data_IF_545725267637
#
_entry.id   IF_545725267637
#
_cell.length_a   1.000
_cell.length_b   1.000
_cell.length_c   1.000
_cell.angle_alpha   90.00
_cell.angle_beta   90.00
_cell.angle_gamma   90.00
#
_symmetry.space_group_name_H-M   'P 1'
#
loop_
_entity.id
_entity.type
_entity.pdbx_description
1 polymer ?
#
# COMPACT_ATOMS: atom_id res chain seq x y z
N UNK A 1 12.31 2.60 39.45
CA UNK A 1 11.87 3.01 40.54
C UNK A 1 10.24 3.02 40.58
N UNK A 2 9.92 2.03 41.55
CA UNK A 2 8.48 1.67 41.81
C UNK A 2 7.20 2.70 42.24
N UNK A 3 6.81 3.57 40.96
CA UNK A 3 5.64 4.41 41.08
C UNK A 3 5.01 3.72 42.73
N UNK A 4 4.52 4.31 43.28
CA UNK A 4 3.22 4.46 44.52
C UNK A 4 2.38 3.65 43.92
N UNK A 5 1.00 3.03 44.28
CA UNK A 5 -0.46 2.73 43.72
C UNK A 5 -0.89 3.35 43.53
N UNK A 6 -0.65 4.68 44.23
CA UNK A 6 -1.32 6.16 44.42
C UNK A 6 -0.87 7.05 42.61
N UNK A 7 0.32 7.14 43.23
CA UNK A 7 1.33 7.46 41.66
C UNK A 7 0.34 6.60 40.16
N UNK A 8 0.14 5.19 40.58
CA UNK A 8 0.36 4.26 39.11
C UNK A 8 -1.31 4.99 38.49
N UNK A 9 -2.20 5.31 39.79
CA UNK A 9 -3.61 5.76 39.73
C UNK A 9 -3.39 7.40 38.48
N UNK A 10 -2.81 7.86 39.20
CA UNK A 10 -2.73 9.12 39.00
C UNK A 10 -2.07 9.61 37.36
N UNK A 11 -1.01 9.06 37.19
CA UNK A 11 -0.27 8.77 35.62
C UNK A 11 -1.49 8.06 34.64
N UNK A 12 -2.51 7.00 35.27
CA UNK A 12 -3.87 7.06 34.11
C UNK A 12 -4.69 7.50 33.78
N UNK A 13 -4.55 8.05 35.09
CA UNK A 13 -5.77 9.16 34.61
C UNK A 13 -5.28 10.78 33.66
N UNK A 14 -3.95 10.58 34.23
CA UNK A 14 -3.44 11.88 32.86
C UNK A 14 -3.15 11.58 31.78
N UNK A 15 -2.82 10.44 31.63
CA UNK A 15 -2.80 10.15 30.23
C UNK A 15 -4.00 9.91 29.76
N UNK A 16 -5.17 9.49 30.15
CA UNK A 16 -6.65 9.20 29.89
C UNK A 16 -6.88 11.03 29.43
N UNK A 17 -6.58 11.91 30.18
CA UNK A 17 -7.01 13.31 30.21
C UNK A 17 -5.83 14.09 28.67
N UNK A 18 -5.41 13.74 28.54
CA UNK A 18 -4.13 14.31 27.64
C UNK A 18 -4.74 13.50 26.52
N UNK A 19 -5.40 11.87 26.05
CA UNK A 19 -5.85 11.31 25.30
C UNK A 19 -6.86 12.11 24.67
N UNK A 20 -7.79 12.36 25.64
CA UNK A 20 -9.46 12.78 25.58
C UNK A 20 -8.90 14.01 24.88
N UNK A 21 -7.95 14.94 25.29
CA UNK A 21 -7.82 16.87 24.94
C UNK A 21 -7.11 16.40 23.63
N UNK A 22 -5.97 15.35 23.24
CA UNK A 22 -5.89 15.76 21.84
C UNK A 22 -6.64 14.82 21.12
N UNK A 23 -7.75 14.18 21.26
CA UNK A 23 -9.11 13.85 20.51
C UNK A 23 -9.55 14.67 20.35
N UNK A 24 -9.89 15.58 21.27
CA UNK A 24 -10.97 16.73 21.00
C UNK A 24 -10.32 18.15 20.15
N UNK A 25 -9.02 18.02 20.55
CA UNK A 25 -8.41 19.39 19.58
C UNK A 25 -8.18 18.45 17.61
N UNK A 26 -8.27 17.54 17.73
CA UNK A 26 -7.85 16.54 16.47
C UNK A 26 -9.23 17.07 15.64
N UNK A 27 -10.30 16.67 16.75
CA UNK A 27 -11.73 16.40 16.05
C UNK A 27 -12.33 18.41 15.37
N UNK A 28 -11.56 19.33 15.92
CA UNK A 28 -12.21 20.90 15.75
C UNK A 28 -11.22 20.98 15.14
N UNK A 29 -10.18 20.38 14.90
CA UNK A 29 -9.05 20.90 13.79
C UNK A 29 -9.48 20.46 12.31
N UNK A 30 -9.61 19.28 12.75
CA UNK A 30 -10.42 18.82 11.17
C UNK A 30 -11.92 19.13 10.74
N UNK A 31 -12.68 19.37 11.77
CA UNK A 31 -13.73 20.10 11.79
C UNK A 31 -14.20 21.27 11.34
N UNK A 32 -13.22 22.10 11.87
CA UNK A 32 -12.92 23.62 11.41
C UNK A 32 -12.47 23.84 9.73
N UNK A 33 -11.42 22.99 9.08
CA UNK A 33 -11.25 23.03 8.04
C UNK A 33 -12.31 22.99 7.24
N UNK A 34 -13.39 21.70 7.16
CA UNK A 34 -14.52 20.94 6.53
C UNK A 34 -15.48 21.61 6.35
N UNK A 35 -15.20 22.71 7.63
CA UNK A 35 -16.99 23.71 7.91
C UNK A 35 -16.59 25.28 7.10
N UNK A 36 -15.28 25.27 7.12
CA UNK A 36 -14.89 26.42 6.58
C UNK A 36 -14.65 26.39 5.22
N UNK A 37 -14.03 25.40 4.54
CA UNK A 37 -14.44 24.85 3.25
C UNK A 37 -15.92 24.71 2.82
N UNK A 38 -16.79 24.35 3.21
CA UNK A 38 -17.78 24.11 3.12
C UNK A 38 -19.05 25.87 2.55
N UNK A 39 -18.60 25.74 3.76
CA UNK A 39 -18.69 27.57 3.74
C UNK A 39 -18.81 28.19 2.93
N UNK A 40 -17.14 28.69 2.67
CA UNK A 40 -16.55 29.28 1.19
C UNK A 40 -16.99 28.82 0.08
N UNK A 41 -16.77 27.67 -0.57
CA UNK A 41 -17.62 26.55 -1.44
C UNK A 41 -19.19 27.56 -1.75
N UNK A 42 -20.14 27.18 -0.46
CA UNK A 42 -20.94 27.96 -0.47
C UNK A 42 -21.17 28.99 -1.09
N UNK A 43 -20.89 30.03 -0.61
CA UNK A 43 -20.87 31.83 -0.52
C UNK A 43 -20.24 31.91 -2.39
N UNK A 44 -19.46 31.13 -2.80
CA UNK A 44 -18.61 31.37 -3.95
C UNK A 44 -19.88 30.84 -5.26
N UNK A 45 -20.87 29.96 -4.97
CA UNK A 45 -21.51 29.20 -5.74
C UNK A 45 -21.37 28.24 -6.21
N UNK A 46 -20.07 27.80 -6.08
CA UNK A 46 -19.28 26.83 -6.23
C UNK A 46 -19.47 24.85 -5.28
N UNK A 47 -20.69 24.73 -4.94
CA UNK A 47 -20.74 23.82 -3.57
C UNK A 47 -21.33 22.36 -4.30
N UNK A 48 -21.14 22.46 -5.74
CA UNK A 48 -21.36 21.25 -5.83
C UNK A 48 -20.38 20.31 -6.57
N UNK A 49 -19.05 21.77 -7.10
CA UNK A 49 -17.35 20.76 -6.76
C UNK A 49 -16.93 20.54 -5.84
N UNK A 50 -17.63 21.17 -4.40
CA UNK A 50 -16.77 20.59 -3.12
C UNK A 50 -17.59 19.14 -2.85
N UNK A 51 -19.07 19.05 -3.13
CA UNK A 51 -19.54 17.67 -3.07
C UNK A 51 -19.48 16.93 -4.03
N UNK A 52 -18.57 17.19 -5.30
CA UNK A 52 -18.16 15.94 -6.36
C UNK A 52 -16.62 15.63 -5.54
N UNK A 53 -16.05 16.75 -5.19
CA UNK A 53 -14.87 16.30 -4.04
C UNK A 53 -15.08 15.71 -3.23
N UNK A 54 -15.74 15.46 -2.10
CA UNK A 54 -16.51 15.02 -0.89
C UNK A 54 -16.26 13.53 -1.42
N UNK A 55 -17.64 13.41 -2.45
CA UNK A 55 -18.10 11.74 -3.02
C UNK A 55 -16.68 10.58 -3.53
N UNK A 56 -16.10 11.64 -4.00
CA UNK A 56 -14.93 10.86 -4.95
C UNK A 56 -13.53 10.23 -3.67
N UNK A 57 -13.69 11.73 -2.65
CA UNK A 57 -12.59 11.39 -1.83
C UNK A 57 -13.30 10.19 -1.06
N UNK A 58 -14.67 10.22 -0.29
CA UNK A 58 -15.00 8.74 -0.43
C UNK A 58 -15.05 7.96 -0.49
N UNK A 59 -15.25 7.72 -1.98
CA UNK A 59 -15.37 6.50 -2.76
C UNK A 59 -13.89 6.10 -2.67
N UNK A 60 -12.92 6.73 -2.81
CA UNK A 60 -11.63 6.01 -2.97
C UNK A 60 -11.34 5.55 -1.40
N UNK A 61 -11.51 6.34 -0.63
CA UNK A 61 -11.37 5.84 1.15
C UNK A 61 -11.96 4.57 1.32
N UNK A 62 -13.20 4.65 1.42
CA UNK A 62 -14.36 3.13 1.41
C UNK A 62 -13.88 1.76 0.74
N UNK A 63 -13.73 2.49 -0.62
CA UNK A 63 -12.95 1.51 -1.86
C UNK A 63 -11.98 1.15 -1.21
N UNK A 64 -10.74 1.80 -1.33
CA UNK A 64 -9.33 1.23 -0.60
C UNK A 64 -9.04 0.18 0.29
N UNK A 65 -10.22 1.12 1.20
CA UNK A 65 -10.65 0.49 3.06
C UNK A 65 -10.91 -1.30 2.81
N UNK A 66 -11.69 -1.26 2.02
CA UNK A 66 -12.77 -2.21 2.12
C UNK A 66 -11.55 -3.25 0.93
N UNK A 67 -11.25 -2.99 0.15
CA UNK A 67 -10.32 -3.94 -0.49
C UNK A 67 -8.88 -4.78 0.21
N UNK A 68 -8.33 -3.39 0.32
CA UNK A 68 -7.09 -3.79 1.57
C UNK A 68 -7.20 -4.59 2.72
N UNK A 69 -8.34 -4.47 3.57
CA UNK A 69 -8.95 -5.06 4.99
C UNK A 69 -9.30 -6.28 4.19
N UNK A 70 -10.33 -6.53 3.06
CA UNK A 70 -10.59 -7.84 2.80
C UNK A 70 -8.70 -8.79 2.23
N UNK A 71 -8.45 -8.36 1.48
CA UNK A 71 -6.85 -8.79 1.08
C UNK A 71 -6.17 -9.09 2.50
N UNK A 72 -6.46 -8.22 3.54
CA UNK A 72 -5.65 -8.93 4.88
C UNK A 72 -6.11 -9.73 5.71
N UNK A 73 -7.37 -10.02 5.57
CA UNK A 73 -8.53 -11.05 6.25
C UNK A 73 -8.57 -12.50 5.84
N UNK A 74 -8.43 -12.17 4.04
CA UNK A 74 -7.83 -13.41 3.54
C UNK A 74 -6.46 -14.11 3.18
N UNK A 75 -5.94 -13.45 3.98
CA UNK A 75 -4.53 -13.35 4.45
C UNK A 75 -4.40 -14.45 5.64
N UNK A 76 -4.95 -13.92 6.86
CA UNK A 76 -5.46 -14.78 7.62
C UNK A 76 -5.86 -15.71 7.56
N UNK A 77 -6.69 -15.64 7.03
CA UNK A 77 -7.96 -17.27 7.37
C UNK A 77 -6.60 -18.13 6.51
N UNK A 78 -6.08 -17.66 5.37
CA UNK A 78 -5.25 -19.27 4.94
C UNK A 78 -3.84 -19.23 5.63
N UNK A 79 -3.17 -18.37 6.68
CA UNK A 79 -2.68 -18.13 7.63
C UNK A 79 -2.89 -19.42 8.36
N UNK A 80 -4.41 -19.12 9.18
CA UNK A 80 -4.69 -20.04 10.22
C UNK A 80 -4.93 -21.10 9.65
N UNK A 81 -4.85 -21.65 8.54
CA UNK A 81 -5.38 -22.64 7.80
C UNK A 81 -3.81 -23.71 7.80
N UNK A 82 -2.69 -22.71 7.25
CA UNK A 82 -1.25 -22.91 7.22
C UNK A 82 -0.58 -23.56 8.59
N UNK A 83 -1.31 -22.80 9.83
CA UNK A 83 -0.48 -23.15 10.99
C UNK A 83 -1.42 -23.87 11.84
N UNK A 84 -2.66 -23.89 12.05
CA UNK A 84 -3.44 -24.82 12.61
C UNK A 84 -4.27 -23.58 13.51
N UNK A 85 -4.38 -24.65 14.84
CA UNK A 85 -5.24 -24.11 16.13
C UNK A 85 -4.48 -23.86 17.27
N UNK A 86 -2.74 -23.60 16.70
CA UNK A 86 -2.01 -23.03 17.96
C UNK A 86 -1.94 -21.56 18.18
N UNK A 87 -2.92 -20.46 17.48
CA UNK A 87 -3.01 -19.51 17.57
C UNK A 87 -3.76 -18.64 18.95
N UNK A 88 -3.30 -18.24 19.66
CA UNK A 88 -4.44 -17.72 20.70
C UNK A 88 -5.30 -16.71 20.01
N UNK A 89 -6.64 -17.38 20.79
CA UNK A 89 -7.96 -16.11 20.56
C UNK A 89 -7.75 -15.11 20.40
N UNK A 90 -7.39 -14.40 21.25
CA UNK A 90 -6.71 -13.16 21.42
C UNK A 90 -5.59 -12.88 20.31
N UNK A 91 -4.96 -13.41 19.66
CA UNK A 91 -4.73 -12.93 18.50
C UNK A 91 -4.92 -12.73 17.23
N UNK A 92 -6.24 -13.36 17.08
CA UNK A 92 -7.03 -13.51 15.93
C UNK A 92 -7.76 -12.22 15.93
N UNK A 93 -8.20 -11.68 16.82
CA UNK A 93 -8.96 -10.63 16.88
C UNK A 93 -8.12 -9.56 17.11
N UNK A 94 -6.88 -9.54 17.93
CA UNK A 94 -6.06 -8.76 17.49
C UNK A 94 -5.36 -8.26 16.00
N UNK A 95 -5.27 -9.40 15.14
CA UNK A 95 -5.11 -9.37 13.50
C UNK A 95 -6.12 -8.70 12.99
N UNK A 96 -7.48 -9.01 13.48
CA UNK A 96 -8.15 -8.63 12.36
C UNK A 96 -8.61 -6.86 13.23
N UNK A 97 -8.49 -7.06 14.04
CA UNK A 97 -8.49 -5.07 14.41
C UNK A 97 -7.54 -4.64 13.50
N UNK A 98 -6.37 -4.76 13.59
CA UNK A 98 -5.21 -4.31 12.89
C UNK A 98 -5.29 -4.18 11.61
N UNK A 99 -5.98 -4.83 10.83
CA UNK A 99 -6.17 -5.29 9.37
C UNK A 99 -7.35 -4.50 8.93
N UNK A 100 -8.17 -3.95 9.86
CA UNK A 100 -9.11 -3.04 10.08
C UNK A 100 -8.55 -1.68 10.09
N UNK A 101 -7.75 -2.10 10.99
CA UNK A 101 -6.81 -0.14 10.93
C UNK A 101 -5.97 -0.30 10.12
N UNK A 102 -5.49 -0.92 9.33
CA UNK A 102 -4.08 -0.94 8.48
C UNK A 102 -4.29 -0.48 7.21
N UNK A 103 -5.93 -1.16 6.69
CA UNK A 103 -6.48 -0.81 5.70
C UNK A 103 -7.39 0.72 5.86
N UNK A 104 -7.59 0.74 6.69
CA UNK A 104 -8.25 2.07 6.56
C UNK A 104 -7.10 3.08 6.77
N UNK A 105 -5.79 2.86 6.98
CA UNK A 105 -4.50 3.74 6.56
C UNK A 105 -4.33 3.93 4.85
N UNK A 106 -4.79 2.49 4.56
CA UNK A 106 -4.42 2.27 2.96
C UNK A 106 -5.46 3.36 2.27
N UNK A 107 -6.77 3.03 2.51
CA UNK A 107 -8.09 3.62 2.10
C UNK A 107 -7.73 5.09 2.45
N UNK A 108 -7.08 5.41 4.08
CA UNK A 108 -6.78 7.17 3.80
C UNK A 108 -5.98 7.55 2.78
N UNK A 109 -4.83 7.15 2.38
CA UNK A 109 -4.13 7.56 1.23
C UNK A 109 -4.28 7.69 -0.50
N UNK A 110 -5.47 6.37 -0.38
CA UNK A 110 -6.10 6.43 -2.01
C UNK A 110 -7.20 7.33 -1.36
N UNK A 111 -7.50 7.42 -0.89
CA UNK A 111 -8.59 9.10 -1.01
C UNK A 111 -7.56 10.61 -1.36
N UNK A 112 -6.61 10.11 -0.74
CA UNK A 112 -5.56 11.43 -1.28
C UNK A 112 -5.35 11.51 -2.80
N UNK A 113 -5.73 10.80 -4.03
CA UNK A 113 -5.46 10.16 -4.92
C UNK A 113 -7.08 10.88 -5.95
N UNK A 114 -8.26 11.45 -5.09
CA UNK A 114 -9.75 11.67 -5.56
C UNK A 114 -9.07 12.92 -7.10
N UNK A 115 -8.47 13.65 -6.84
CA UNK A 115 -8.33 14.54 -8.17
C UNK A 115 -7.65 14.02 -9.01
N UNK A 116 -6.65 13.03 -8.81
CA UNK A 116 -5.94 11.96 -10.15
C UNK A 116 -7.16 11.14 -10.85
N UNK A 117 -8.07 10.49 -9.96
CA UNK A 117 -9.15 10.29 -10.43
C UNK A 117 -10.21 10.34 -11.16
N UNK A 118 -10.61 11.72 -10.93
CA UNK A 118 -11.63 13.11 -11.25
C UNK A 118 -10.97 13.04 -12.58
N UNK A 119 -9.54 13.62 -12.86
CA UNK A 119 -8.27 13.97 -14.01
C UNK A 119 -8.78 12.99 -14.94
N UNK A 120 -8.46 11.25 -14.97
CA UNK A 120 -8.90 10.43 -15.72
C UNK A 120 -10.27 9.93 -15.99
N UNK A 121 -11.28 10.53 -15.11
CA UNK A 121 -12.78 9.98 -15.59
C UNK A 121 -13.10 11.18 -16.31
N UNK A 122 -12.77 12.22 -16.44
CA UNK A 122 -13.22 13.11 -16.91
C UNK A 122 -12.06 13.86 -18.40
N UNK A 123 -11.36 13.10 -18.58
CA UNK A 123 -10.01 12.79 -20.21
C UNK A 123 -10.67 12.99 -20.94
N UNK A 124 -10.00 14.54 -21.94
CA UNK A 124 -9.95 14.76 -23.12
C UNK A 124 -8.73 14.71 -24.28
N UNK A 125 -9.08 14.39 -25.28
CA UNK A 125 -8.02 14.13 -26.03
C UNK A 125 -7.81 15.81 -26.49
N UNK A 126 -6.39 15.85 -26.56
CA UNK A 126 -5.85 17.17 -27.30
C UNK A 126 -5.61 16.96 -28.72
N UNK A 127 -5.36 15.90 -29.20
CA UNK A 127 -5.11 16.00 -30.48
C UNK A 127 -3.70 16.03 -31.07
N UNK A 128 -2.97 16.13 -29.89
CA UNK A 128 -1.15 16.39 -29.89
C UNK A 128 -0.93 14.91 -29.80
N UNK A 129 -0.47 14.29 -30.78
CA UNK A 129 0.69 13.01 -30.68
C UNK A 129 1.53 13.12 -30.84
N UNK A 130 2.32 12.35 -29.30
CA UNK A 130 4.06 12.20 -28.99
C UNK A 130 4.55 11.43 -30.25
N UNK A 131 5.94 12.26 -30.58
CA UNK A 131 6.71 11.71 -32.00
C UNK A 131 7.18 10.19 -31.59
N UNK A 132 7.41 9.83 -30.69
CA UNK A 132 8.08 8.70 -29.66
C UNK A 132 7.44 7.53 -29.52
N UNK A 133 6.50 7.70 -28.72
CA UNK A 133 5.61 6.27 -28.44
C UNK A 133 4.22 6.44 -29.09
N UNK A 134 3.90 7.39 -30.13
CA UNK A 134 2.63 7.50 -30.80
C UNK A 134 1.19 7.78 -29.95
N UNK A 135 1.37 8.32 -28.64
CA UNK A 135 0.40 8.34 -27.74
C UNK A 135 -0.52 10.03 -27.54
N UNK A 136 -1.00 10.21 -27.46
CA UNK A 136 -1.84 11.48 -27.33
C UNK A 136 -1.07 11.79 -25.99
N UNK A 137 -1.07 13.47 -25.94
CA UNK A 137 -0.53 14.05 -24.60
C UNK A 137 -1.76 13.47 -23.49
N UNK A 138 -2.64 14.08 -23.78
CA UNK A 138 -3.85 13.50 -22.52
C UNK A 138 -3.53 12.15 -22.15
N UNK A 139 -2.84 11.28 -22.84
CA UNK A 139 -2.42 10.27 -21.98
C UNK A 139 -1.93 9.96 -20.92
N UNK A 140 -0.37 11.09 -21.10
CA UNK A 140 0.30 11.40 -19.92
C UNK A 140 -0.05 12.03 -18.66
N UNK A 141 -1.10 12.66 -19.05
CA UNK A 141 -1.49 13.74 -18.19
C UNK A 141 -2.89 13.04 -17.32
N UNK A 142 -3.54 12.20 -17.60
CA UNK A 142 -4.91 11.82 -17.10
C UNK A 142 -4.71 10.36 -17.17
N UNK A 143 -4.17 9.32 -18.12
CA UNK A 143 -4.26 7.75 -17.88
C UNK A 143 -2.84 7.47 -17.43
N UNK A 144 -1.89 7.77 -17.71
CA UNK A 144 -0.94 7.42 -17.11
C UNK A 144 -0.40 7.94 -15.22
N UNK A 145 -0.49 8.77 -14.97
CA UNK A 145 -0.93 8.84 -13.49
C UNK A 145 -1.73 7.57 -12.38
N UNK A 146 -3.05 7.72 -13.51
CA UNK A 146 -4.07 6.48 -12.78
C UNK A 146 -3.68 5.60 -12.54
N UNK A 147 -2.82 4.81 -13.69
CA UNK A 147 -2.41 3.48 -13.87
C UNK A 147 -1.23 3.40 -12.71
N UNK A 148 -0.07 4.36 -12.58
CA UNK A 148 0.68 4.47 -11.68
C UNK A 148 0.16 4.46 -10.04
N UNK A 149 -1.33 4.87 -9.51
CA UNK A 149 -1.55 4.91 -8.44
C UNK A 149 -2.35 3.43 -8.68
N UNK A 150 -2.79 2.90 -9.39
CA UNK A 150 -3.42 1.60 -9.27
C UNK A 150 -2.33 0.65 -9.16
N UNK A 151 -1.19 0.73 -9.82
CA UNK A 151 -0.35 -0.17 -9.23
C UNK A 151 0.72 -0.11 -8.26
N UNK A 152 0.67 1.20 -7.79
CA UNK A 152 1.39 1.56 -5.93
C UNK A 152 0.41 1.05 -5.18
N UNK A 153 -1.12 0.80 -5.59
CA UNK A 153 -2.59 0.25 -4.21
C UNK A 153 -1.99 -1.06 -4.18
N UNK A 154 -1.96 -1.49 -5.75
CA UNK A 154 -1.93 -3.24 -5.52
C UNK A 154 -0.60 -3.87 -5.07
N UNK A 155 0.27 -3.33 -5.36
CA UNK A 155 1.76 -3.61 -4.84
C UNK A 155 1.96 -3.35 -3.29
N UNK A 156 1.88 -1.52 -2.44
CA UNK A 156 1.47 -1.58 -1.23
C UNK A 156 0.67 -2.93 -0.38
N UNK A 157 -0.58 -3.16 -1.20
CA UNK A 157 -1.74 -3.90 -0.42
C UNK A 157 -1.07 -5.57 -0.63
N UNK A 158 -0.30 -5.68 -1.87
CA UNK A 158 0.45 -6.94 -1.68
C UNK A 158 1.49 -7.05 -0.77
N UNK A 159 2.78 -5.68 -0.61
CA UNK A 159 3.74 -6.10 0.49
C UNK A 159 3.03 -5.87 2.11
N UNK A 160 1.74 -5.50 2.16
CA UNK A 160 1.29 -5.48 3.51
C UNK A 160 0.44 -6.75 3.47
N UNK A 161 -0.25 -7.67 2.65
CA UNK A 161 -0.44 -8.89 3.02
C UNK A 161 0.86 -10.07 3.23
N UNK A 162 1.82 -9.89 2.79
CA UNK A 162 3.03 -10.76 2.70
C UNK A 162 3.46 -10.28 4.27
N UNK A 163 4.27 -9.23 4.65
CA UNK A 163 4.33 -8.51 6.15
C UNK A 163 3.42 -9.33 7.24
N UNK A 164 2.12 -8.87 6.83
CA UNK A 164 1.09 -9.62 8.08
C UNK A 164 1.14 -10.91 7.75
N UNK A 165 1.42 -11.71 6.94
CA UNK A 165 1.59 -13.07 7.04
C UNK A 165 2.84 -13.74 7.97
N UNK A 166 3.72 -13.32 8.02
CA UNK A 166 5.24 -13.70 8.33
C UNK A 166 4.75 -13.26 9.84
N UNK A 167 3.76 -12.39 10.38
CA UNK A 167 3.87 -11.88 11.86
C UNK A 167 3.29 -13.16 12.80
N UNK A 168 2.32 -13.61 12.54
CA UNK A 168 1.09 -14.93 13.15
C UNK A 168 2.19 -15.92 13.02
N UNK A 169 3.02 -16.25 11.62
CA UNK A 169 3.51 -17.43 11.55
C UNK A 169 4.83 -17.43 12.67
N UNK A 170 5.49 -16.16 12.54
CA UNK A 170 6.79 -15.85 13.46
C UNK A 170 6.34 -16.32 14.69
N UNK A 171 5.32 -15.49 15.63
CA UNK A 171 4.98 -15.67 16.65
C UNK A 171 4.37 -17.37 17.07
N UNK A 172 3.36 -18.07 16.25
CA UNK A 172 3.34 -19.57 16.19
C UNK A 172 4.41 -20.20 16.22
N UNK A 173 5.60 -19.86 15.71
CA UNK A 173 7.17 -20.51 15.70
C UNK A 173 7.33 -20.68 16.51
N UNK A 174 7.48 -19.04 17.31
CA UNK A 174 8.28 -18.98 18.74
C UNK A 174 7.69 -19.50 19.84
N UNK A 175 6.26 -19.81 20.40
CA UNK A 175 5.33 -20.66 21.45
C UNK A 175 5.76 -22.23 21.50
N UNK A 176 5.98 -22.57 19.84
CA UNK A 176 6.34 -23.92 20.16
C UNK A 176 7.71 -23.64 20.54
N UNK A 177 8.71 -23.17 19.70
CA UNK A 177 10.00 -23.55 20.39
C UNK A 177 9.89 -23.17 22.38
N UNK A 178 9.10 -22.43 22.58
CA UNK A 178 9.38 -22.42 24.19
C UNK A 178 8.35 -23.48 25.22
N UNK A 179 7.34 -23.94 24.02
CA UNK A 179 7.02 -25.23 24.66
C UNK A 179 8.05 -26.38 24.30
N UNK A 180 8.61 -26.30 23.27
CA UNK A 180 9.74 -28.05 23.23
C UNK A 180 10.39 -27.91 23.88
N UNK A 181 10.86 -27.08 24.98
CA UNK A 181 12.45 -26.62 25.94
C UNK A 181 12.34 -27.43 27.05
N UNK A 182 11.05 -27.93 27.22
CA UNK A 182 11.03 -29.13 28.49
C UNK A 182 11.06 -30.61 27.83
N UNK A 183 10.78 -31.01 26.38
CA UNK A 183 10.63 -31.98 26.52
C UNK A 183 11.81 -32.31 25.35
N UNK A 184 12.65 -33.13 25.34
CA UNK A 184 13.64 -33.93 24.27
C UNK A 184 14.07 -32.78 23.44
N UNK A 185 15.26 -32.55 22.93
CA UNK A 185 16.00 -31.88 21.37
C UNK A 185 15.66 -32.61 20.50
N UNK A 186 14.58 -32.46 19.90
CA UNK A 186 14.09 -32.96 18.91
C UNK A 186 14.68 -32.12 17.56
N UNK A 187 15.29 -32.44 16.77
CA UNK A 187 15.34 -31.73 14.98
C UNK A 187 14.36 -30.68 15.21
N UNK A 188 15.01 -29.71 14.82
CA UNK A 188 14.20 -28.88 14.34
C UNK A 188 14.02 -29.52 13.00
N UNK A 189 12.78 -29.25 12.36
CA UNK A 189 12.10 -29.59 11.29
C UNK A 189 12.55 -28.06 10.44
N UNK A 190 13.37 -28.24 9.63
CA UNK A 190 13.32 -26.89 8.38
C UNK A 190 12.47 -26.87 7.39
N UNK A 191 11.84 -28.14 7.73
CA UNK A 191 10.65 -28.20 6.49
C UNK A 191 9.30 -27.40 6.88
N UNK A 192 9.17 -27.40 8.46
CA UNK A 192 7.59 -26.44 8.65
C UNK A 192 8.26 -24.86 8.04
N UNK A 193 9.40 -24.81 7.89
CA UNK A 193 9.02 -23.35 7.64
C UNK A 193 9.38 -23.34 5.71
N UNK A 194 10.00 -23.93 5.21
CA UNK A 194 9.63 -24.42 4.18
C UNK A 194 8.42 -24.48 3.59
N UNK A 195 7.25 -25.44 4.34
CA UNK A 195 5.79 -25.79 3.67
C UNK A 195 5.27 -24.23 4.24
N UNK A 196 5.61 -23.70 4.91
CA UNK A 196 4.75 -22.20 5.37
C UNK A 196 4.85 -21.38 4.18
N UNK A 197 6.66 -20.77 3.67
CA UNK A 197 7.11 -19.97 2.49
C UNK A 197 6.30 -21.06 1.52
N UNK A 198 6.03 -21.66 1.30
CA UNK A 198 5.03 -22.30 -0.23
C UNK A 198 3.66 -21.98 0.16
N UNK A 199 3.27 -21.43 1.01
CA UNK A 199 1.80 -21.18 0.98
C UNK A 199 1.33 -20.40 0.10
N UNK A 200 0.41 -20.35 0.11
CA UNK A 200 -0.18 -19.67 -1.19
C UNK A 200 0.20 -17.48 -0.95
N UNK A 201 -0.08 -17.41 0.38
CA UNK A 201 -0.01 -16.25 1.00
C UNK A 201 1.36 -15.73 1.05
N UNK A 202 2.09 -16.47 0.74
CA UNK A 202 3.65 -15.67 0.42
C UNK A 202 3.61 -15.77 -0.98
N UNK A 203 3.70 -16.93 -1.72
CA UNK A 203 3.92 -16.88 -3.32
C UNK A 203 3.59 -15.75 -4.11
N UNK A 204 1.66 -16.00 -3.48
CA UNK A 204 0.66 -15.22 -4.63
C UNK A 204 1.21 -13.51 -4.40
N UNK A 205 1.47 -12.65 -2.97
CA UNK A 205 1.72 -11.74 -2.86
C UNK A 205 3.22 -11.41 -3.79
N UNK A 206 4.77 -12.54 -3.58
CA UNK A 206 5.66 -12.18 -4.21
C UNK A 206 5.39 -12.03 -6.12
N UNK A 207 4.37 -12.94 -6.35
CA UNK A 207 3.92 -12.94 -8.04
C UNK A 207 3.30 -11.46 -8.21
N UNK A 208 2.78 -11.42 -7.55
CA UNK A 208 2.22 -9.91 -7.83
C UNK A 208 3.13 -8.64 -7.64
N UNK A 209 3.38 -8.50 -6.82
CA UNK A 209 4.79 -7.64 -6.72
C UNK A 209 5.87 -7.49 -7.54
N UNK A 210 6.46 -8.61 -8.12
CA UNK A 210 6.93 -9.39 -8.97
C UNK A 210 6.51 -8.85 -10.07
N UNK A 211 5.17 -8.94 -10.75
CA UNK A 211 4.27 -8.21 -12.30
C UNK A 211 4.43 -6.62 -11.75
N UNK A 212 3.37 -6.04 -10.51
CA UNK A 212 3.33 -5.03 -10.76
C UNK A 212 5.05 -4.07 -10.48
N UNK A 213 6.19 -4.29 -9.79
CA UNK A 213 7.39 -3.72 -10.28
C UNK A 213 7.81 -3.58 -11.39
N UNK A 214 7.63 -4.98 -12.16
CA UNK A 214 7.63 -5.15 -13.63
C UNK A 214 7.72 -3.82 -14.67
N UNK A 215 5.87 -3.81 -14.36
CA UNK A 215 4.98 -3.15 -15.02
C UNK A 215 5.71 -1.52 -14.94
N UNK A 216 5.68 -1.61 -13.34
CA UNK A 216 6.07 -0.39 -13.02
C UNK A 216 7.52 0.41 -13.61
N UNK A 217 8.34 -0.88 -13.93
CA UNK A 217 9.74 -0.07 -14.16
C UNK A 217 9.46 -0.12 -16.02
N UNK A 218 8.64 -0.69 -16.60
CA UNK A 218 8.17 -0.50 -17.66
C UNK A 218 7.68 0.65 -18.19
N UNK A 219 6.51 1.60 -17.21
CA UNK A 219 6.09 2.56 -17.06
C UNK A 219 6.91 3.45 -16.98
N UNK A 220 7.82 3.35 -16.43
CA UNK A 220 9.19 4.17 -16.18
C UNK A 220 9.55 5.25 -17.44
N UNK A 221 9.45 4.02 -18.67
CA UNK A 221 10.16 4.66 -19.78
C UNK A 221 9.60 5.98 -20.43
N UNK A 222 8.26 5.85 -19.94
CA UNK A 222 7.35 7.58 -20.25
C UNK A 222 8.37 8.93 -19.45
N UNK A 223 8.98 8.77 -18.19
CA UNK A 223 9.94 9.68 -18.05
C UNK A 223 10.38 10.47 -18.62
N UNK A 224 11.34 9.72 -19.51
CA UNK A 224 12.51 10.01 -20.20
C UNK A 224 11.90 10.81 -21.53
N UNK A 225 10.57 11.10 -22.03
CA UNK A 225 10.22 12.37 -22.55
C UNK A 225 10.46 13.71 -22.05
N UNK A 226 10.32 13.71 -20.73
CA UNK A 226 10.47 14.92 -20.23
C UNK A 226 11.93 15.11 -19.46
N UNK A 227 12.80 14.37 -19.28
CA UNK A 227 13.88 14.26 -18.42
C UNK A 227 14.66 15.65 -19.03
N UNK A 228 15.50 15.36 -17.31
CA UNK A 228 16.26 17.30 -17.56
C UNK A 228 17.57 16.71 -18.55
N UNK A 229 18.22 17.36 -19.26
CA UNK A 229 19.41 17.60 -19.64
C UNK A 229 20.62 18.02 -18.39
N UNK A 230 21.14 17.23 -18.35
CA UNK A 230 22.13 17.37 -16.97
C UNK A 230 23.26 18.82 -17.34
N UNK A 231 22.40 19.92 -16.57
CA UNK A 231 22.64 21.52 -16.69
C UNK A 231 21.44 22.23 -17.56
N UNK A 232 20.43 21.49 -18.14
CA UNK A 232 19.69 22.18 -18.02
C UNK A 232 18.17 22.80 -17.28
N UNK A 233 18.23 24.13 -17.03
CA UNK A 233 16.67 24.46 -16.26
C UNK A 233 15.41 24.29 -17.07
N UNK A 234 15.30 23.94 -18.15
CA UNK A 234 14.08 23.47 -19.12
C UNK A 234 14.18 22.37 -20.11
N UNK A 235 13.24 21.46 -19.43
CA UNK A 235 12.55 19.94 -20.58
C UNK A 235 12.74 20.36 -21.89
N UNK A 236 13.90 19.84 -22.58
CA UNK A 236 14.17 20.06 -24.11
C UNK A 236 13.34 18.71 -24.64
N UNK A 237 12.51 17.88 -24.14
CA UNK A 237 11.90 16.78 -24.95
C UNK A 237 13.01 15.53 -24.63
N UNK A 238 12.53 14.57 -25.28
CA UNK A 238 13.81 12.99 -25.16
C UNK A 238 14.71 13.30 -25.89
N UNK A 239 16.10 13.33 -24.96
CA UNK A 239 17.39 13.37 -25.19
C UNK A 239 17.71 12.25 -26.59
N UNK A 240 18.44 12.11 -27.22
CA UNK A 240 18.97 11.07 -28.35
C UNK A 240 19.53 10.26 -27.42
N UNK A 241 20.16 10.30 -26.28
CA UNK A 241 20.21 9.15 -25.13
C UNK A 241 19.49 8.58 -24.75
N UNK A 242 18.21 9.31 -24.67
CA UNK A 242 17.15 8.85 -24.13
C UNK A 242 16.50 7.72 -25.22
N UNK A 243 15.92 8.00 -26.52
CA UNK A 243 15.19 7.31 -27.60
C UNK A 243 16.43 6.03 -28.03
N UNK A 244 17.42 6.18 -28.07
CA UNK A 244 18.28 5.34 -28.16
C UNK A 244 18.79 4.17 -27.01
N UNK A 245 19.34 4.55 -26.35
CA UNK A 245 19.73 3.69 -24.92
C UNK A 245 18.18 3.41 -23.67
N UNK A 246 17.50 4.56 -23.34
CA UNK A 246 17.12 4.47 -22.11
C UNK A 246 15.78 3.78 -22.14
N UNK A 247 15.17 4.29 -23.29
CA UNK A 247 13.91 3.80 -23.26
C UNK A 247 14.23 1.91 -23.31
N UNK A 248 14.97 1.66 -24.69
CA UNK A 248 14.86 -0.11 -25.17
C UNK A 248 15.91 -0.53 -23.40
N UNK A 249 16.59 0.18 -23.10
CA UNK A 249 16.69 -0.39 -21.55
C UNK A 249 15.91 -1.13 -20.41
N UNK A 250 14.41 -0.02 -20.69
CA UNK A 250 13.93 -0.04 -19.55
C UNK A 250 13.10 -1.77 -19.63
N UNK A 251 13.30 -2.02 -21.15
CA UNK A 251 12.76 -3.69 -21.45
C UNK A 251 13.75 -4.93 -20.98
N UNK A 252 14.58 -4.42 -20.38
CA UNK A 252 15.51 -5.16 -20.24
C UNK A 252 15.65 -5.47 -18.68
N UNK A 253 15.81 -3.87 -17.85
CA UNK A 253 14.91 -3.80 -16.32
C UNK A 253 13.68 -4.63 -15.79
N UNK A 254 12.67 -4.15 -16.51
CA UNK A 254 11.57 -5.17 -16.37
C UNK A 254 11.49 -6.71 -16.53
N UNK A 255 12.34 -6.76 -17.49
CA UNK A 255 12.59 -8.65 -17.65
C UNK A 255 13.52 -9.01 -16.87
N UNK A 256 14.23 -8.30 -16.26
CA UNK A 256 15.63 -8.46 -15.16
C UNK A 256 15.09 -8.49 -13.88
N UNK A 257 13.74 -7.94 -13.53
CA UNK A 257 12.41 -7.92 -12.00
C UNK A 257 11.74 -9.12 -12.41
N UNK A 258 10.97 -9.78 -13.50
CA UNK A 258 10.56 -10.47 -14.05
C UNK A 258 11.26 -11.67 -13.41
N UNK A 259 12.93 -11.71 -14.11
CA UNK A 259 13.39 -12.76 -14.03
C UNK A 259 13.90 -13.22 -12.52
N UNK A 260 14.25 -12.45 -11.72
CA UNK A 260 14.50 -12.42 -10.19
C UNK A 260 13.47 -12.79 -9.19
N UNK A 261 12.28 -12.44 -9.68
CA UNK A 261 10.82 -12.70 -9.07
C UNK A 261 10.21 -13.65 -9.03
N UNK A 262 10.30 -14.16 -11.02
CA UNK A 262 10.34 -15.13 -10.69
C UNK A 262 11.45 -16.40 -10.15
N UNK A 263 12.38 -16.65 -10.00
CA UNK A 263 13.32 -17.14 -9.74
C UNK A 263 12.64 -17.18 -8.17
N UNK A 264 13.01 -15.65 -7.23
CA UNK A 264 12.41 -16.02 -5.85
C UNK A 264 10.83 -16.90 -5.75
N UNK A 265 10.31 -17.30 -6.64
CA UNK A 265 9.05 -18.05 -6.28
C UNK A 265 9.08 -19.05 -6.24
N UNK A 266 10.12 -19.20 -7.99
CA UNK A 266 10.71 -20.64 -7.65
C UNK A 266 11.06 -21.25 -6.86
N UNK A 267 12.51 -20.89 -6.23
CA UNK A 267 12.88 -21.39 -4.94
C UNK A 267 12.25 -21.73 -4.04
N UNK A 268 10.56 -20.51 -3.62
CA UNK A 268 9.41 -21.44 -2.47
C UNK A 268 8.87 -22.16 -2.91
N UNK A 269 8.86 -22.60 -4.09
CA UNK A 269 7.94 -23.83 -4.61
C UNK A 269 8.50 -24.97 -4.88
N UNK A 270 9.55 -25.42 -4.42
CA UNK A 270 10.71 -26.69 -4.65
C UNK A 270 11.36 -26.82 -3.58
#
# INVERSE_FOLDING_TARGET
MKLSERGQGLLKWFIYAVIIISAVLLTISIGSEFIMDYYWFKSIGYLNVFMINLKYQLILLFGGWAIATLCLLLAWRETKKSVGDQLPTIGGKLYTIFSVLIGFGVGWWFKGKYMILLKFLNQSAWGVVDPIFGHDVSFYVFTLPMIKVLLTFVAAVSALVLVFSLIPYGIAKARFESEKTELEFGEYSIWDTFRFLRSPVVIGPIIVLTIAGAISVWLGRYSYLWAFDPGGQVPVGASHMAVHYHIPYTWIKALGVLLLGGLVAYSFSH
#
